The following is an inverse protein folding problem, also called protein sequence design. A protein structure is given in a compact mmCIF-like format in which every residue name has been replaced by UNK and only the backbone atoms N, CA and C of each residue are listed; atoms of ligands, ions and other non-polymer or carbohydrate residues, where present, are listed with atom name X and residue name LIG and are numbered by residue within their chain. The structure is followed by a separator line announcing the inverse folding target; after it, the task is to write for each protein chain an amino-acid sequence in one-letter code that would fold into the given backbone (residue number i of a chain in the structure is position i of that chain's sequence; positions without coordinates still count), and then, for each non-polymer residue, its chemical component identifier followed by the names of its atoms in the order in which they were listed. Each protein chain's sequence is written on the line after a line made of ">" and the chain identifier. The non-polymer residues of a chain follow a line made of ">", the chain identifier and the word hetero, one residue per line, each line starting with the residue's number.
data_IF_625037993306
#
_entry.id   IF_625037993306
#
_cell.length_a   1.000
_cell.length_b   1.000
_cell.length_c   1.000
_cell.angle_alpha   90.00
_cell.angle_beta   90.00
_cell.angle_gamma   90.00
#
_symmetry.space_group_name_H-M   'P 1'
#
loop_
_entity.id
_entity.type
_entity.pdbx_description
1 polymer ?
#
# COMPACT_ATOMS: atom_id res chain seq x y z
N UNK A 1 24.64 -19.11 22.70
CA UNK A 1 23.55 -18.10 22.36
C UNK A 1 23.01 -18.15 21.51
N UNK A 2 21.90 -19.09 20.79
CA UNK A 2 21.56 -19.11 19.57
C UNK A 2 20.50 -17.67 19.23
N UNK A 3 21.30 -16.96 18.16
CA UNK A 3 20.14 -16.00 17.22
C UNK A 3 19.14 -16.47 16.96
N UNK A 4 17.88 -16.39 17.26
CA UNK A 4 16.80 -16.58 17.09
C UNK A 4 16.19 -16.04 15.47
N UNK A 5 16.18 -16.57 14.49
CA UNK A 5 16.19 -15.48 13.19
C UNK A 5 14.56 -15.13 13.38
N UNK A 6 14.66 -13.84 13.47
CA UNK A 6 13.14 -13.36 13.73
C UNK A 6 12.64 -13.84 12.55
N UNK A 7 10.78 -13.46 12.44
CA UNK A 7 10.40 -13.86 11.04
C UNK A 7 11.25 -13.10 10.02
N UNK A 8 11.25 -13.44 8.81
CA UNK A 8 11.81 -12.69 7.48
C UNK A 8 10.78 -11.49 7.63
N UNK A 9 11.24 -10.45 7.53
CA UNK A 9 10.11 -9.05 7.55
C UNK A 9 9.73 -9.59 6.16
N UNK A 10 8.24 -9.84 6.47
CA UNK A 10 7.03 -10.16 4.72
C UNK A 10 6.58 -9.08 4.67
N UNK A 11 7.30 -8.63 3.38
CA UNK A 11 7.43 -7.06 2.86
C UNK A 11 6.24 -7.13 1.12
N UNK A 12 5.16 -6.62 1.31
CA UNK A 12 3.75 -6.01 0.23
C UNK A 12 3.91 -5.09 -0.35
N UNK A 13 3.98 -5.39 -1.22
CA UNK A 13 3.50 -3.67 -2.46
C UNK A 13 2.03 -3.99 -2.35
N UNK A 14 1.62 -2.65 -2.10
CA UNK A 14 0.56 -2.33 -2.02
C UNK A 14 0.17 -1.22 -3.71
N UNK A 15 -0.46 -1.58 -4.59
CA UNK A 15 -0.79 -1.22 -5.99
C UNK A 15 -2.17 -0.21 -5.54
N UNK A 16 -2.26 0.84 -5.85
CA UNK A 16 -3.05 2.59 -5.31
C UNK A 16 -3.63 2.58 -6.56
N UNK A 17 -4.76 2.89 -7.10
CA UNK A 17 -5.36 3.22 -8.24
C UNK A 17 -5.76 4.87 -7.80
N UNK A 18 -4.90 6.29 -8.38
CA UNK A 18 -5.01 7.26 -8.12
C UNK A 18 -6.78 7.54 -8.88
N UNK A 19 -7.35 6.94 -9.92
CA UNK A 19 -8.23 7.70 -10.59
C UNK A 19 -9.49 6.80 -9.66
N UNK A 20 -9.53 6.17 -8.54
CA UNK A 20 -10.58 5.94 -7.96
C UNK A 20 -10.98 7.20 -7.20
N UNK A 21 -12.24 7.82 -7.35
CA UNK A 21 -12.69 8.97 -6.70
C UNK A 21 -13.09 8.42 -5.22
N UNK A 22 -13.40 7.49 -4.96
CA UNK A 22 -13.24 6.97 -3.39
C UNK A 22 -12.36 6.99 -2.78
N UNK A 23 -11.13 7.05 -3.11
CA UNK A 23 -9.69 7.19 -2.62
C UNK A 23 -9.54 8.84 -2.58
N UNK A 24 -9.77 9.04 -3.24
CA UNK A 24 -9.62 10.85 -2.98
C UNK A 24 -10.62 11.60 -1.55
N UNK A 25 -12.01 11.00 -1.66
CA UNK A 25 -12.54 10.96 -1.22
C UNK A 25 -12.97 10.38 0.83
N UNK A 26 -11.89 9.42 0.67
CA UNK A 26 -11.37 8.91 1.52
C UNK A 26 -10.63 9.79 2.34
N UNK A 27 -9.05 10.11 1.55
CA UNK A 27 -8.11 10.79 1.85
C UNK A 27 -8.39 12.39 2.37
N UNK A 28 -9.81 12.72 1.71
CA UNK A 28 -10.48 14.01 2.64
C UNK A 28 -11.19 14.20 3.78
N UNK A 29 -11.72 12.95 3.81
CA UNK A 29 -12.37 12.71 5.05
C UNK A 29 -11.65 12.22 6.29
N UNK A 30 -10.87 11.65 6.29
CA UNK A 30 -9.75 11.48 7.81
C UNK A 30 -9.32 12.78 8.27
N UNK A 31 -9.67 14.08 7.12
CA UNK A 31 -9.30 15.27 8.19
C UNK A 31 -7.77 15.50 8.78
N UNK A 32 -6.36 14.61 8.11
CA UNK A 32 -5.51 14.52 8.42
C UNK A 32 -4.45 15.42 7.76
N UNK A 33 -4.24 16.59 9.04
CA UNK A 33 -2.98 17.38 8.28
C UNK A 33 -1.96 17.28 7.48
N UNK A 34 -1.42 16.13 7.35
CA UNK A 34 -1.17 15.87 6.39
C UNK A 34 -1.33 15.36 4.84
N UNK A 35 -2.44 15.62 5.14
CA UNK A 35 -3.13 15.07 3.47
C UNK A 35 -3.25 16.64 2.63
N UNK A 36 -3.51 17.66 3.54
CA UNK A 36 -3.62 18.90 2.74
C UNK A 36 -2.58 19.08 1.63
N UNK A 37 -1.47 19.32 1.67
CA UNK A 37 -0.68 19.12 0.39
C UNK A 37 -1.22 18.33 -0.60
N UNK A 38 -1.45 17.24 -0.17
CA UNK A 38 -1.48 15.89 -1.67
C UNK A 38 -3.17 16.46 -2.09
N UNK A 39 -4.07 16.89 -0.90
CA UNK A 39 -5.18 16.95 -1.31
C UNK A 39 -5.68 18.27 -2.29
N UNK A 40 -4.57 19.64 -2.20
CA UNK A 40 -4.38 20.85 -2.91
C UNK A 40 -3.82 20.62 -4.34
N UNK A 41 -2.80 19.70 -4.38
CA UNK A 41 -3.11 19.10 -6.10
C UNK A 41 -2.81 17.82 -6.19
N UNK A 42 -3.87 16.76 -6.41
CA UNK A 42 -3.82 15.47 -6.27
C UNK A 42 -3.15 15.46 -7.68
N UNK A 43 -2.92 15.90 -9.03
CA UNK A 43 -2.54 14.84 -10.26
C UNK A 43 -1.28 15.27 -9.81
N UNK A 44 -0.95 16.18 -9.60
CA UNK A 44 0.76 16.27 -9.09
C UNK A 44 1.66 15.13 -8.18
N UNK A 45 0.60 15.20 -6.89
CA UNK A 45 1.32 14.38 -5.90
C UNK A 45 1.43 13.11 -6.58
N UNK A 46 0.52 12.26 -7.31
CA UNK A 46 0.16 11.15 -7.59
C UNK A 46 1.69 10.98 -9.13
N UNK A 47 1.41 12.16 -9.70
CA UNK A 47 2.55 11.70 -10.67
C UNK A 47 4.34 11.82 -9.93
N UNK A 48 4.16 12.88 -9.09
CA UNK A 48 5.48 12.71 -8.32
C UNK A 48 5.26 11.46 -7.92
N UNK A 49 4.41 10.90 -7.06
CA UNK A 49 4.61 9.83 -6.07
C UNK A 49 4.82 8.43 -7.27
N UNK A 50 4.42 7.83 -8.21
CA UNK A 50 4.56 7.45 -9.43
C UNK A 50 5.97 7.43 -10.05
N UNK A 51 6.49 8.79 -9.50
CA UNK A 51 7.82 8.61 -10.35
C UNK A 51 8.79 7.64 -9.56
N UNK A 52 8.57 7.50 -8.54
CA UNK A 52 9.07 6.14 -7.47
C UNK A 52 9.41 5.21 -7.67
N UNK A 53 9.94 4.80 -8.12
CA UNK A 53 10.79 3.58 -8.60
C UNK A 53 10.90 2.49 -7.55
N UNK A 54 10.17 1.28 -7.44
CA UNK A 54 10.41 0.11 -6.28
C UNK A 54 11.67 -0.15 -6.16
N UNK A 55 13.04 -0.21 -5.35
CA UNK A 55 13.66 -0.33 -5.59
C UNK A 55 14.70 -1.85 -4.78
N UNK A 56 12.90 -2.34 -4.43
CA UNK A 56 13.16 -4.00 -3.67
C UNK A 56 12.96 -4.83 -5.30
N UNK A 57 14.29 -5.34 -4.71
CA UNK A 57 14.90 -6.51 -5.74
C UNK A 57 14.51 -7.94 -5.52
N UNK A 58 14.27 -8.43 -4.35
CA UNK A 58 14.25 -9.48 -3.74
C UNK A 58 12.61 -10.21 -2.56
N UNK A 59 12.20 -9.11 -3.03
CA UNK A 59 11.11 -9.29 -2.31
C UNK A 59 9.62 -10.00 -3.11
N UNK A 60 9.27 -11.15 -2.23
CA UNK A 60 7.81 -11.72 -2.50
C UNK A 60 6.62 -11.02 -2.78
N UNK A 61 5.88 -10.38 -3.86
CA UNK A 61 5.20 -9.10 -3.79
C UNK A 61 3.42 -9.68 -3.57
N UNK A 62 2.52 -9.42 -2.96
CA UNK A 62 1.84 -9.09 -3.06
C UNK A 62 0.62 -8.14 -3.68
N UNK A 63 0.04 -7.75 -4.71
CA UNK A 63 -0.59 -6.88 -4.92
C UNK A 63 -2.57 -6.77 -4.63
N UNK A 64 -2.46 -5.42 -3.72
CA UNK A 64 -3.82 -5.44 -3.53
C UNK A 64 -4.53 -3.85 -3.93
N UNK A 65 -5.46 -4.00 -4.66
CA UNK A 65 -6.46 -2.81 -5.31
C UNK A 65 -6.82 -1.69 -4.49
N UNK A 66 -7.14 -0.53 -4.11
CA UNK A 66 -7.84 0.01 -3.52
C UNK A 66 -9.07 0.42 -3.91
N UNK A 67 -9.33 -0.52 -5.40
CA UNK A 67 -10.80 -0.07 -6.11
C UNK A 67 -12.23 -0.61 -5.44
N UNK A 68 -12.06 -1.42 -4.19
CA UNK A 68 -13.70 -1.63 -3.22
C UNK A 68 -13.19 -1.07 -1.85
N UNK A 69 -13.90 -1.41 -0.68
CA UNK A 69 -13.96 -0.94 0.20
C UNK A 69 -13.24 -1.28 1.21
N UNK A 70 -11.62 -1.97 0.90
CA UNK A 70 -10.54 -2.44 1.56
C UNK A 70 -10.97 -3.84 1.31
N UNK A 71 -9.51 -4.43 2.02
CA UNK A 71 -9.49 -5.76 2.30
C UNK A 71 -10.06 -6.38 3.56
N UNK A 72 -10.33 -7.51 4.25
CA UNK A 72 -10.07 -7.72 5.66
C UNK A 72 -8.93 -8.28 6.06
N UNK A 73 -8.69 -8.53 7.63
CA UNK A 73 -7.80 -9.17 7.64
C UNK A 73 -7.48 -10.59 7.64
N UNK A 74 -8.59 -10.87 7.28
CA UNK A 74 -8.89 -12.62 6.47
C UNK A 74 -7.94 -12.61 5.37
N UNK A 75 -8.58 -11.71 4.26
CA UNK A 75 -8.03 -11.76 3.15
C UNK A 75 -6.96 -11.60 2.79
N UNK A 76 -6.08 -10.73 4.17
CA UNK A 76 -4.89 -10.61 3.69
C UNK A 76 -3.94 -11.67 4.38
N UNK A 77 -4.33 -12.36 5.59
CA UNK A 77 -3.76 -13.39 6.28
C UNK A 77 -3.49 -14.61 4.89
N UNK A 78 -5.03 -14.73 4.44
CA UNK A 78 -4.48 -15.84 2.93
C UNK A 78 -4.01 -15.28 2.33
N UNK A 79 -3.89 -14.05 1.87
CA UNK A 79 -2.78 -13.57 0.92
C UNK A 79 -1.32 -13.95 0.93
N UNK A 80 -1.29 -14.13 2.45
CA UNK A 80 0.19 -13.83 3.18
C UNK A 80 0.67 -15.73 3.07
N UNK A 81 -0.08 -16.33 3.14
CA UNK A 81 0.19 -17.78 3.02
C UNK A 81 0.47 -18.44 1.83
N UNK A 82 -0.27 -17.47 0.93
CA UNK A 82 0.33 -17.86 -0.79
C UNK A 82 2.02 -17.36 -1.00
N UNK A 83 2.53 -16.62 -0.57
CA UNK A 83 3.90 -15.96 -0.42
C UNK A 83 5.17 -16.91 0.52
N UNK A 84 4.49 -17.88 1.25
CA UNK A 84 5.07 -18.78 2.14
C UNK A 84 5.44 -20.50 1.75
N UNK A 85 4.31 -20.49 0.97
CA UNK A 85 4.37 -21.88 -0.28
C UNK A 85 5.40 -22.07 -1.12
#
# INVERSE_FOLDING_TARGET
>A
MGQVPGPGAQEGEVEIDRADRPGRERVRARGCARDRSKLADWDTFWKTAEANECRWKDGRRLVFGNRTDGITADEFARALETLTA
#
